data_IF_297151058272
#
_entry.id   IF_297151058272
#
_cell.length_a   1.000
_cell.length_b   1.000
_cell.length_c   1.000
_cell.angle_alpha   90.00
_cell.angle_beta   90.00
_cell.angle_gamma   90.00
#
_symmetry.space_group_name_H-M   'P 1'
#
loop_
_entity.id
_entity.type
_entity.pdbx_description
1 polymer ?
#
# COMPACT_ATOMS: atom_id res chain seq x y z
N UNK A 1 4.58 4.79 -11.00
CA UNK A 1 4.82 2.92 -10.32
C UNK A 1 5.74 2.42 -12.06
N UNK A 2 6.35 1.53 -11.13
CA UNK A 2 8.41 1.23 -12.27
C UNK A 2 7.90 0.03 -11.75
N UNK A 3 6.70 -0.98 -11.93
CA UNK A 3 6.63 -2.22 -11.51
C UNK A 3 6.01 -3.34 -12.35
N UNK A 4 5.64 -2.64 -13.32
CA UNK A 4 4.93 -3.46 -14.19
C UNK A 4 3.11 -3.68 -13.90
N UNK A 5 3.28 -3.45 -13.03
CA UNK A 5 1.53 -3.80 -11.83
C UNK A 5 0.72 -2.73 -12.63
N UNK A 6 1.21 -1.44 -12.34
CA UNK A 6 0.11 -0.82 -13.09
C UNK A 6 -0.58 -1.31 -14.79
N UNK A 7 0.35 -0.91 -15.50
CA UNK A 7 -0.08 -2.28 -16.64
C UNK A 7 -0.79 -2.92 -16.59
N UNK A 8 -0.62 -3.98 -15.88
CA UNK A 8 -1.20 -5.53 -15.96
C UNK A 8 -2.55 -4.79 -14.92
N UNK A 9 -2.56 -3.85 -14.19
CA UNK A 9 -4.27 -3.58 -13.59
C UNK A 9 -5.13 -2.49 -14.45
N UNK A 10 -4.36 -2.21 -16.04
CA UNK A 10 -4.96 -1.51 -16.91
C UNK A 10 -4.77 0.35 -15.96
N UNK A 11 -3.90 0.18 -15.35
CA UNK A 11 -3.88 1.70 -15.25
C UNK A 11 -2.87 2.10 -15.74
N UNK A 12 -2.73 3.68 -16.30
CA UNK A 12 -1.67 4.26 -17.10
C UNK A 12 -0.64 4.87 -15.87
N UNK A 13 0.64 5.05 -16.00
CA UNK A 13 1.11 5.75 -15.56
C UNK A 13 1.14 7.10 -14.58
N UNK A 14 0.55 7.71 -15.59
CA UNK A 14 0.77 8.64 -15.24
C UNK A 14 -1.07 8.97 -14.31
N UNK A 15 -2.01 7.92 -14.81
CA UNK A 15 -3.14 8.09 -14.13
C UNK A 15 -2.80 7.51 -12.43
N UNK A 16 -2.02 6.14 -12.27
CA UNK A 16 -1.34 5.46 -11.03
C UNK A 16 -0.58 6.37 -10.29
N UNK A 17 0.26 7.61 -11.11
CA UNK A 17 0.99 8.61 -10.32
C UNK A 17 0.31 9.66 -9.71
N UNK A 18 -1.24 10.01 -10.26
CA UNK A 18 -2.11 10.75 -9.92
C UNK A 18 -3.05 10.89 -8.63
N UNK A 19 -3.04 9.05 -9.12
CA UNK A 19 -4.73 8.32 -8.11
C UNK A 19 -4.48 9.10 -6.84
N UNK A 20 -3.20 9.17 -6.28
CA UNK A 20 -3.05 9.00 -4.75
C UNK A 20 -1.92 10.45 -4.63
N UNK A 21 -1.96 11.23 -3.48
CA UNK A 21 -0.57 11.92 -3.00
C UNK A 21 0.86 11.05 -2.98
N UNK A 22 1.56 11.65 -3.17
CA UNK A 22 2.97 10.85 -3.49
C UNK A 22 3.38 10.25 -1.97
N UNK A 23 3.20 10.12 -1.06
CA UNK A 23 3.32 9.82 0.49
C UNK A 23 2.35 8.45 0.63
N UNK A 24 2.00 8.09 -0.22
CA UNK A 24 0.99 7.13 -0.04
C UNK A 24 1.60 5.87 -1.21
N UNK A 25 2.45 6.15 -1.87
CA UNK A 25 2.89 5.21 -2.70
C UNK A 25 4.51 5.35 -1.98
N UNK A 26 4.57 4.28 -1.67
CA UNK A 26 6.17 3.87 -0.97
C UNK A 26 6.97 2.47 -2.06
N UNK A 27 8.50 2.81 -1.31
CA UNK A 27 9.57 2.27 -2.47
C UNK A 27 9.19 0.42 -2.41
N UNK A 28 9.25 -0.43 -3.38
CA UNK A 28 8.79 -1.41 -3.34
C UNK A 28 9.64 -2.67 -2.71
N UNK A 29 10.91 -2.19 -2.82
CA UNK A 29 11.82 -3.21 -0.98
C UNK A 29 11.24 -2.59 0.28
N UNK A 30 10.40 -1.34 0.34
CA UNK A 30 9.90 -1.59 1.72
C UNK A 30 8.39 -2.07 1.60
N UNK A 31 7.91 -2.49 0.96
CA UNK A 31 6.69 -3.21 0.78
C UNK A 31 6.88 -4.69 1.00
N UNK A 32 8.11 -5.18 0.04
CA UNK A 32 8.77 -6.96 0.19
C UNK A 32 9.14 -6.92 2.12
N UNK A 33 9.69 -5.93 2.26
CA UNK A 33 10.42 -5.88 3.83
C UNK A 33 8.88 -6.20 4.91
N UNK A 34 8.18 -4.69 4.99
CA UNK A 34 7.11 -5.38 5.16
C UNK A 34 6.14 -6.45 5.44
N UNK A 35 6.30 -6.94 3.96
CA UNK A 35 5.88 -8.75 4.04
C UNK A 35 5.96 -9.74 5.08
N UNK A 36 7.46 -9.43 4.61
CA UNK A 36 8.42 -10.69 4.98
C UNK A 36 8.07 -10.43 6.98
N UNK A 37 8.35 -9.07 7.47
CA UNK A 37 8.14 -9.21 9.08
C UNK A 37 6.96 -9.43 9.15
N UNK A 38 5.66 -9.10 8.02
CA UNK A 38 4.27 -9.57 8.84
C UNK A 38 4.29 -10.74 8.91
N UNK A 39 5.11 -11.20 7.86
CA UNK A 39 5.01 -12.86 8.13
C UNK A 39 5.84 -13.32 9.68
N UNK A 40 7.04 -13.27 9.26
CA UNK A 40 7.80 -13.55 10.84
C UNK A 40 6.47 -13.15 12.06
N UNK A 41 6.00 -12.16 12.48
CA UNK A 41 4.75 -11.55 13.47
C UNK A 41 3.32 -12.50 13.56
N UNK A 42 3.62 -13.27 12.60
CA UNK A 42 2.44 -14.17 12.26
C UNK A 42 1.51 -13.34 12.56
N UNK A 43 1.23 -11.87 11.60
CA UNK A 43 0.27 -10.99 11.45
C UNK A 43 -0.52 -11.34 10.03
N UNK A 44 -2.14 -11.45 10.02
CA UNK A 44 -3.01 -12.00 9.02
C UNK A 44 -2.37 -11.03 7.78
N UNK A 45 -2.55 -9.30 8.16
CA UNK A 45 -1.91 -8.16 6.76
C UNK A 45 -0.69 -7.33 7.39
N UNK A 46 -0.19 -7.08 6.44
CA UNK A 46 0.75 -5.72 6.54
C UNK A 46 0.63 -4.75 5.81
N UNK A 47 0.83 -4.18 6.61
CA UNK A 47 0.77 -2.02 5.27
C UNK A 47 1.74 -1.54 5.26
N UNK A 48 2.10 -1.26 4.25
CA UNK A 48 3.69 -0.72 4.25
C UNK A 48 3.33 0.73 4.20
N UNK A 49 4.56 1.58 5.06
CA UNK A 49 4.18 3.19 5.15
C UNK A 49 3.49 3.61 6.33
N UNK A 50 3.92 4.79 6.84
CA UNK A 50 3.19 5.05 8.15
C UNK A 50 1.95 5.86 8.30
N UNK A 51 1.58 6.25 6.92
CA UNK A 51 -0.28 6.39 6.22
C UNK A 51 -0.81 5.68 5.89
N UNK A 52 -0.01 4.52 5.30
CA UNK A 52 -1.27 3.69 4.97
C UNK A 52 -1.27 2.98 6.20
N UNK A 53 -0.92 2.53 7.38
CA UNK A 53 -1.04 2.06 8.46
C UNK A 53 -1.85 2.38 9.45
N UNK A 54 -2.01 3.86 8.86
CA UNK A 54 -2.70 4.68 10.24
C UNK A 54 -4.45 4.86 9.42
N UNK A 55 -4.06 4.84 8.24
CA UNK A 55 -5.52 5.17 7.50
C UNK A 55 -6.45 3.39 7.55
N UNK A 56 -5.20 2.59 7.51
CA UNK A 56 -6.28 1.32 7.24
C UNK A 56 -6.49 1.14 8.61
N UNK A 57 -5.85 1.57 9.77
CA UNK A 57 -6.50 1.60 10.93
C UNK A 57 -7.52 2.39 11.12
N UNK A 58 -7.80 3.46 10.53
CA UNK A 58 -9.11 4.37 10.32
C UNK A 58 -10.07 3.55 9.74
N UNK A 59 -9.64 2.98 8.50
CA UNK A 59 -10.44 2.23 7.94
C UNK A 59 -11.73 1.29 9.15
N UNK A 60 -10.89 0.43 9.83
CA UNK A 60 -11.36 -0.50 10.91
C UNK A 60 -12.31 0.12 11.77
N UNK A 61 -11.79 1.46 12.37
CA UNK A 61 -12.82 1.75 13.29
C UNK A 61 -13.92 2.44 13.03
N UNK A 62 -13.77 3.23 11.59
CA UNK A 62 -15.08 4.10 11.02
C UNK A 62 -16.28 3.58 10.36
N UNK A 63 -17.03 4.58 11.03
CA UNK A 63 -18.73 4.00 10.96
C UNK A 63 -18.77 3.43 9.35
N UNK A 64 -18.89 2.08 8.90
CA UNK A 64 -19.61 1.91 7.47
C UNK A 64 -20.99 2.54 7.48
N UNK A 65 -20.84 3.50 6.64
CA UNK A 65 -21.78 4.11 5.97
C UNK A 65 -22.44 3.20 5.06
#
# INVERSE_FOLDING_TARGET
>A
MDTGFGEAAGSTKEEADSALPRNMWVPAEQVAKAGVDGLAAGTPSSYPGRVNRVAAEFFRVAPRS
#
